data_IF_627031139047
#
_entry.id   IF_627031139047
#
_cell.length_a   1.000
_cell.length_b   1.000
_cell.length_c   1.000
_cell.angle_alpha   90.00
_cell.angle_beta   90.00
_cell.angle_gamma   90.00
#
_symmetry.space_group_name_H-M   'P 1'
#
loop_
_entity.id
_entity.type
_entity.pdbx_description
1 polymer ?
#
# COMPACT_ATOMS: atom_id res chain seq x y z
N UNK A 1 42.47 13.64 5.93
CA UNK A 1 41.49 14.45 7.11
C UNK A 1 41.92 15.87 7.09
N UNK A 2 41.29 16.70 6.11
CA UNK A 2 42.03 18.55 6.52
C UNK A 2 41.47 18.85 7.78
N UNK A 3 41.85 20.25 8.36
CA UNK A 3 41.46 20.11 9.43
C UNK A 3 39.94 20.67 10.03
N UNK A 4 39.29 21.14 8.55
CA UNK A 4 37.88 21.35 8.69
C UNK A 4 36.90 20.15 8.34
N UNK A 5 37.66 18.93 8.07
CA UNK A 5 36.59 17.99 8.37
C UNK A 5 36.79 17.32 9.79
N UNK A 6 37.68 17.51 10.66
CA UNK A 6 37.88 17.41 12.40
C UNK A 6 36.94 18.55 12.81
N UNK A 7 37.33 19.63 12.71
CA UNK A 7 35.97 20.79 13.05
C UNK A 7 34.51 19.98 13.04
N UNK A 8 34.29 19.72 11.89
CA UNK A 8 33.06 19.28 11.41
C UNK A 8 32.55 18.18 12.22
N UNK A 9 33.40 16.74 12.51
CA UNK A 9 33.57 15.78 13.23
C UNK A 9 33.03 16.03 14.94
N UNK A 10 33.94 17.11 15.62
CA UNK A 10 33.46 17.91 16.65
C UNK A 10 32.35 18.27 17.35
N UNK A 11 32.20 18.84 16.21
CA UNK A 11 30.68 19.74 16.31
C UNK A 11 29.75 18.68 16.29
N UNK A 12 29.34 17.85 15.35
CA UNK A 12 28.66 16.49 15.31
C UNK A 12 28.45 16.13 16.72
N UNK A 13 29.77 15.48 17.17
CA UNK A 13 29.62 14.90 18.39
C UNK A 13 29.42 15.81 19.65
N UNK A 14 29.36 17.22 19.92
CA UNK A 14 29.04 17.93 20.60
C UNK A 14 27.34 18.04 20.36
N UNK A 15 26.84 17.80 19.45
CA UNK A 15 24.98 18.05 19.15
C UNK A 15 24.81 16.83 19.03
N UNK A 16 25.60 15.72 19.25
CA UNK A 16 25.11 14.18 19.59
C UNK A 16 25.08 13.95 21.41
N UNK A 17 25.95 14.61 21.78
CA UNK A 17 25.59 14.37 23.30
C UNK A 17 24.89 16.02 23.83
N UNK A 18 24.55 16.45 23.52
CA UNK A 18 23.28 17.55 23.84
C UNK A 18 22.21 16.92 23.67
N UNK A 19 22.11 16.12 22.65
CA UNK A 19 21.02 14.91 22.32
C UNK A 19 20.62 13.53 23.33
N UNK A 20 21.83 13.27 24.03
CA UNK A 20 22.19 12.10 25.13
C UNK A 20 21.48 12.76 25.92
N UNK A 21 22.11 14.55 26.65
CA UNK A 21 21.72 14.89 27.82
C UNK A 21 20.01 15.13 28.13
N UNK A 22 19.76 15.81 26.69
CA UNK A 22 17.87 16.39 26.58
C UNK A 22 17.05 14.72 26.12
N UNK A 23 17.87 13.65 25.91
CA UNK A 23 17.11 12.19 26.55
C UNK A 23 15.92 12.07 27.01
N UNK A 24 14.76 11.95 27.69
CA UNK A 24 13.66 11.75 28.13
C UNK A 24 13.56 9.73 27.89
N UNK A 25 13.82 9.63 29.61
CA UNK A 25 13.31 8.40 29.69
C UNK A 25 11.99 7.86 29.50
N UNK A 26 11.94 6.92 28.89
CA UNK A 26 10.58 6.45 28.71
C UNK A 26 9.88 4.65 29.65
N UNK A 27 9.13 4.87 30.23
CA UNK A 27 8.49 3.41 30.80
C UNK A 27 7.45 3.02 29.68
N UNK A 28 7.65 1.95 29.19
CA UNK A 28 6.98 1.07 28.20
C UNK A 28 6.24 0.11 29.07
N UNK A 29 4.80 -0.17 28.96
CA UNK A 29 4.63 -1.13 29.57
C UNK A 29 4.40 -2.86 29.07
N UNK A 30 5.28 -2.94 30.28
CA UNK A 30 5.66 -4.24 30.04
C UNK A 30 4.80 -5.27 30.67
N UNK A 31 4.16 -6.44 29.47
CA UNK A 31 2.86 -7.40 30.28
C UNK A 31 3.42 -7.99 31.73
N UNK A 32 4.69 -8.58 31.75
CA UNK A 32 4.74 -8.81 33.06
C UNK A 32 5.26 -8.22 34.18
N UNK A 33 4.99 -6.89 34.40
CA UNK A 33 4.15 -5.72 35.13
C UNK A 33 2.79 -5.84 35.45
N UNK A 34 2.21 -6.55 34.18
CA UNK A 34 0.73 -5.95 34.42
C UNK A 34 0.45 -7.47 35.27
N UNK A 35 0.79 -8.48 34.29
CA UNK A 35 0.69 -9.90 34.95
C UNK A 35 1.99 -10.34 35.22
N UNK A 36 2.18 -10.77 36.29
CA UNK A 36 3.59 -10.95 37.13
C UNK A 36 3.46 -12.52 37.62
N UNK A 37 2.45 -13.25 36.70
CA UNK A 37 2.50 -14.74 36.70
C UNK A 37 3.13 -15.27 36.14
N UNK A 38 4.30 -15.84 36.19
CA UNK A 38 4.69 -17.09 34.97
C UNK A 38 3.94 -18.40 34.83
N UNK A 39 3.80 -18.87 35.83
CA UNK A 39 3.60 -20.35 36.10
C UNK A 39 2.19 -19.98 37.51
N UNK A 40 0.75 -21.10 37.12
CA UNK A 40 0.00 -20.70 37.80
C UNK A 40 -0.25 -21.95 38.95
N UNK A 41 1.01 -22.89 38.94
CA UNK A 41 0.86 -24.43 39.91
C UNK A 41 0.57 -24.76 39.16
N UNK A 42 1.19 -25.92 38.88
CA UNK A 42 0.51 -27.65 38.23
C UNK A 42 0.90 -28.41 38.46
N UNK A 43 0.30 -29.77 39.04
CA UNK A 43 0.45 -31.21 39.84
C UNK A 43 2.10 -31.48 39.55
N UNK A 44 2.77 -30.72 39.37
CA UNK A 44 4.55 -31.06 38.78
C UNK A 44 5.22 -30.35 40.34
N UNK A 45 4.28 -28.51 40.43
CA UNK A 45 4.95 -27.60 41.29
C UNK A 45 4.05 -27.01 41.41
N UNK A 46 3.64 -27.22 42.83
CA UNK A 46 2.08 -26.30 43.54
C UNK A 46 2.68 -24.93 43.83
N UNK A 47 3.19 -24.68 43.68
CA UNK A 47 4.01 -22.98 44.33
C UNK A 47 3.41 -22.21 42.82
N UNK A 48 2.78 -21.28 43.02
CA UNK A 48 3.06 -20.64 41.98
C UNK A 48 4.46 -19.51 41.31
N UNK A 49 4.65 -19.40 40.41
CA UNK A 49 6.47 -18.54 40.38
C UNK A 49 5.52 -17.07 39.81
N UNK A 50 5.85 -16.00 40.56
CA UNK A 50 5.87 -14.41 39.95
C UNK A 50 7.18 -14.18 39.91
N UNK A 51 6.90 -13.17 39.05
CA UNK A 51 8.20 -12.14 39.06
C UNK A 51 8.05 -10.77 40.08
N UNK A 52 9.32 -10.58 40.55
CA UNK A 52 9.20 -9.72 41.91
C UNK A 52 9.85 -7.98 41.32
N UNK A 53 10.55 -8.36 40.38
CA UNK A 53 10.99 -6.66 39.62
C UNK A 53 11.65 -7.55 38.10
N UNK A 54 11.65 -6.40 37.34
CA UNK A 54 11.75 -6.63 35.88
C UNK A 54 12.86 -4.73 36.06
N UNK A 55 14.03 -5.52 35.90
CA UNK A 55 15.43 -4.04 35.96
C UNK A 55 15.20 -4.26 34.16
N UNK A 56 14.44 -3.41 33.37
CA UNK A 56 14.69 -3.01 31.97
C UNK A 56 15.82 -1.47 31.64
N UNK A 57 16.84 -2.05 30.68
CA UNK A 57 17.69 -0.77 30.58
C UNK A 57 16.90 0.57 30.54
N UNK A 58 15.78 1.11 30.91
CA UNK A 58 15.04 2.21 30.06
C UNK A 58 15.19 2.01 28.48
N UNK A 59 14.02 3.02 28.59
CA UNK A 59 13.71 3.27 26.84
C UNK A 59 13.76 4.46 26.75
N UNK A 60 14.02 4.97 25.65
CA UNK A 60 14.31 6.76 25.12
C UNK A 60 13.32 6.91 23.96
N UNK A 61 12.54 7.85 23.94
CA UNK A 61 11.61 7.92 23.03
C UNK A 61 12.64 8.96 22.01
N UNK A 62 12.66 8.64 20.78
CA UNK A 62 13.20 8.99 19.61
C UNK A 62 12.46 9.54 18.55
N UNK A 63 12.51 10.44 17.68
CA UNK A 63 12.01 10.83 16.43
C UNK A 63 12.45 10.74 15.10
N UNK A 64 11.85 10.29 14.14
CA UNK A 64 12.67 10.74 12.70
C UNK A 64 12.46 11.60 12.24
N UNK A 65 13.29 12.54 12.09
CA UNK A 65 13.17 13.51 11.68
C UNK A 65 12.44 14.15 10.11
N UNK A 66 12.67 13.20 9.32
CA UNK A 66 11.24 13.37 8.14
C UNK A 66 10.38 12.63 8.38
N UNK A 67 9.94 11.31 8.82
CA UNK A 67 8.52 10.88 9.02
C UNK A 67 7.83 11.12 10.24
N UNK A 68 8.38 11.88 11.24
CA UNK A 68 8.00 12.31 12.59
C UNK A 68 7.12 10.99 13.02
N UNK A 69 7.89 10.02 12.72
CA UNK A 69 7.34 8.89 13.91
C UNK A 69 8.26 8.42 15.03
N UNK A 70 7.43 8.23 16.09
CA UNK A 70 8.06 8.33 17.26
C UNK A 70 8.42 6.54 17.21
N UNK A 71 9.31 6.05 18.10
CA UNK A 71 9.77 4.91 17.76
C UNK A 71 10.66 4.70 19.72
N UNK A 72 10.22 3.79 20.21
CA UNK A 72 11.13 3.49 21.35
C UNK A 72 13.00 2.62 20.87
N UNK A 73 13.43 3.44 21.48
CA UNK A 73 14.96 2.73 21.60
C UNK A 73 15.41 2.47 23.02
N UNK A 74 16.27 1.53 22.88
CA UNK A 74 16.74 1.17 24.07
C UNK A 74 18.00 2.10 24.65
N UNK A 75 18.03 2.48 25.83
CA UNK A 75 18.92 3.78 26.40
C UNK A 75 20.27 3.44 25.85
N UNK A 76 21.15 2.26 25.97
CA UNK A 76 22.38 2.17 25.50
C UNK A 76 22.41 2.29 23.96
N UNK A 77 21.71 1.84 23.20
CA UNK A 77 21.26 1.91 21.61
C UNK A 77 21.41 3.64 21.19
N UNK A 78 21.10 4.17 22.02
CA UNK A 78 21.05 5.35 21.75
C UNK A 78 22.04 6.25 21.21
N UNK A 79 23.28 6.27 21.59
CA UNK A 79 24.71 6.72 20.84
C UNK A 79 24.78 6.49 19.77
N UNK A 80 24.40 5.24 19.05
CA UNK A 80 24.39 4.22 18.13
C UNK A 80 23.72 4.95 16.56
N UNK A 81 22.38 5.07 17.70
CA UNK A 81 21.20 5.28 16.36
C UNK A 81 21.20 6.66 16.19
N UNK A 82 21.40 7.97 17.26
CA UNK A 82 21.98 8.90 17.20
C UNK A 82 23.04 9.88 16.27
N UNK A 83 23.76 8.47 15.99
CA UNK A 83 25.25 8.95 15.07
C UNK A 83 25.06 8.39 13.64
N UNK A 84 23.48 7.64 13.71
CA UNK A 84 23.27 6.99 12.20
C UNK A 84 22.02 8.30 11.34
N UNK A 85 23.04 8.39 10.21
CA UNK A 85 23.03 9.24 9.49
C UNK A 85 22.40 8.69 7.89
N UNK A 86 21.73 9.73 7.39
CA UNK A 86 21.00 9.56 6.04
C UNK A 86 22.32 9.98 4.97
N UNK A 87 21.72 9.29 3.75
CA UNK A 87 22.95 9.87 2.24
C UNK A 87 22.97 11.43 2.49
N UNK A 88 22.05 12.07 2.58
CA UNK A 88 21.90 13.37 2.36
C UNK A 88 22.88 14.10 3.55
N UNK A 89 23.44 13.38 4.11
CA UNK A 89 24.48 14.03 5.54
C UNK A 89 23.48 14.25 6.46
N UNK A 90 22.38 14.55 6.59
CA UNK A 90 21.01 15.00 7.54
C UNK A 90 21.58 13.55 9.02
N UNK A 91 20.92 14.29 10.22
CA UNK A 91 20.72 12.91 11.57
C UNK A 91 19.48 12.15 10.76
N UNK A 92 19.76 11.09 10.92
CA UNK A 92 17.97 10.18 10.94
C UNK A 92 17.11 10.59 12.13
N UNK A 93 17.76 10.52 13.10
CA UNK A 93 17.15 10.26 14.61
C UNK A 93 17.24 11.52 15.46
N UNK A 94 16.39 12.47 16.24
CA UNK A 94 16.18 13.65 17.27
C UNK A 94 15.55 13.00 18.26
N UNK A 95 16.50 13.49 19.64
CA UNK A 95 15.50 13.31 21.06
C UNK A 95 14.22 14.49 21.23
N UNK A 96 14.59 15.21 20.33
CA UNK A 96 13.56 16.11 20.44
C UNK A 96 12.19 15.88 19.50
N UNK A 97 11.23 16.46 20.30
CA UNK A 97 9.86 16.02 19.81
C UNK A 97 9.59 17.53 18.66
N UNK A 98 9.47 16.68 16.88
CA UNK A 98 9.17 17.76 16.21
C UNK A 98 7.93 18.78 16.15
N UNK A 99 6.84 18.28 17.02
CA UNK A 99 5.65 18.87 17.37
C UNK A 99 4.61 18.78 15.96
N UNK A 100 5.38 18.07 14.94
CA UNK A 100 4.89 17.11 13.58
C UNK A 100 4.30 15.48 13.82
N UNK A 101 3.05 15.59 13.59
CA UNK A 101 2.83 13.98 13.33
C UNK A 101 2.67 13.39 12.10
N UNK A 102 3.27 12.57 12.21
CA UNK A 102 3.23 11.10 10.75
C UNK A 102 2.30 11.41 9.97
N UNK A 103 2.59 11.67 8.46
CA UNK A 103 1.37 11.52 7.51
C UNK A 103 0.71 10.29 7.49
N UNK A 104 -0.07 9.99 8.54
CA UNK A 104 -0.73 8.85 8.17
C UNK A 104 -2.16 8.96 6.81
N UNK A 105 -2.38 8.21 6.30
CA UNK A 105 -3.29 8.08 5.31
C UNK A 105 -4.48 8.03 5.69
N UNK A 106 -5.61 8.61 5.29
CA UNK A 106 -7.47 8.13 5.36
C UNK A 106 -7.54 7.16 4.60
N UNK A 107 -7.27 6.70 3.69
CA UNK A 107 -7.50 5.89 2.61
C UNK A 107 -8.06 4.54 3.33
N UNK A 108 -9.36 4.06 3.69
CA UNK A 108 -9.71 2.48 4.62
C UNK A 108 -9.81 1.77 3.26
N UNK A 109 -8.96 0.24 3.99
CA UNK A 109 -9.06 -0.97 3.07
C UNK A 109 -10.44 -1.13 2.54
N UNK A 110 -10.84 -1.64 1.33
CA UNK A 110 -12.03 -2.25 0.65
C UNK A 110 -12.72 -2.81 1.50
N UNK A 111 -12.15 -4.15 2.57
CA UNK A 111 -12.58 -4.64 3.39
C UNK A 111 -12.76 -4.28 4.96
N UNK A 112 -12.77 -3.32 4.45
CA UNK A 112 -12.93 -2.41 5.99
C UNK A 112 -14.58 -2.54 6.51
N UNK A 113 -14.75 -2.41 7.73
CA UNK A 113 -16.64 -2.14 7.55
C UNK A 113 -17.23 -1.43 7.55
N UNK A 114 -16.35 0.02 7.08
CA UNK A 114 -17.05 1.15 6.96
C UNK A 114 -16.14 1.65 5.30
N UNK A 115 -16.49 0.40 4.85
CA UNK A 115 -15.94 0.45 3.39
C UNK A 115 -17.72 0.88 2.07
N UNK A 116 -17.77 1.30 1.91
CA UNK A 116 -18.79 1.36 0.36
C UNK A 116 -19.27 0.38 -0.12
N UNK A 117 -18.59 -0.95 -0.07
CA UNK A 117 -19.01 -1.83 -1.00
C UNK A 117 -18.87 -2.84 0.05
N UNK A 118 -18.99 -3.08 1.42
CA UNK A 118 -18.95 -3.84 2.39
C UNK A 118 -20.12 -4.84 2.16
N UNK A 119 -21.47 -4.28 2.23
CA UNK A 119 -22.25 -5.52 1.93
C UNK A 119 -22.01 -6.31 0.93
N UNK A 120 -21.52 -6.10 -0.10
CA UNK A 120 -21.68 -7.17 -1.33
C UNK A 120 -20.64 -8.15 -0.89
N UNK A 121 -18.97 -7.64 -0.36
CA UNK A 121 -18.21 -8.40 -0.02
C UNK A 121 -18.49 -9.19 1.19
N UNK A 122 -19.89 -9.03 2.14
CA UNK A 122 -20.00 -9.73 3.08
C UNK A 122 -20.97 -11.00 2.96
N UNK A 123 -21.72 -10.61 1.57
CA UNK A 123 -22.28 -11.94 1.07
C UNK A 123 -21.60 -12.50 -0.21
N UNK A 124 -20.43 -12.12 -0.29
CA UNK A 124 -19.12 -13.22 -1.05
C UNK A 124 -18.53 -14.17 0.04
N UNK A 125 -18.53 -13.23 1.26
CA UNK A 125 -18.30 -14.40 2.27
C UNK A 125 -16.69 -13.64 2.91
N UNK A 126 -16.13 -12.59 2.32
CA UNK A 126 -15.24 -11.99 2.86
C UNK A 126 -14.77 -11.48 4.08
N UNK A 127 -13.59 -11.43 4.26
CA UNK A 127 -13.09 -11.58 6.07
C UNK A 127 -13.20 -9.88 6.15
N UNK A 128 -13.28 -9.69 7.59
CA UNK A 128 -13.05 -7.74 7.89
C UNK A 128 -11.67 -7.61 7.89
N UNK A 129 -10.97 -6.50 7.38
CA UNK A 129 -10.06 -5.97 7.82
C UNK A 129 -10.07 -4.41 8.05
N UNK A 130 -9.69 -4.12 9.63
CA UNK A 130 -9.68 -2.69 10.27
C UNK A 130 -8.31 -2.13 10.52
N UNK A 131 -7.94 -2.25 8.87
CA UNK A 131 -7.18 -1.18 7.98
C UNK A 131 -7.59 0.28 7.52
N UNK A 132 -7.60 1.28 8.49
CA UNK A 132 -8.21 2.91 7.91
C UNK A 132 -7.35 3.25 7.77
N UNK A 133 -6.08 3.44 8.09
CA UNK A 133 -4.51 4.14 7.72
C UNK A 133 -3.95 4.23 6.67
N UNK A 134 -4.40 4.08 5.44
CA UNK A 134 -3.16 3.45 4.35
C UNK A 134 -3.11 5.32 3.25
N UNK A 135 -1.86 5.07 2.96
CA UNK A 135 -2.16 6.95 2.55
C UNK A 135 -2.10 6.92 1.14
N UNK A 136 -2.36 5.56 0.26
CA UNK A 136 -2.51 6.11 -1.08
C UNK A 136 -3.60 4.63 -1.86
N UNK A 137 -4.14 4.98 -3.04
CA UNK A 137 -4.65 3.73 -3.55
C UNK A 137 -3.70 2.72 -3.93
N UNK A 138 -2.26 3.34 -4.69
CA UNK A 138 -1.05 2.16 -5.35
C UNK A 138 -0.94 1.43 -4.16
N UNK A 139 -0.43 1.68 -2.47
CA UNK A 139 -0.60 1.00 -0.97
C UNK A 139 -2.21 0.87 -0.90
N UNK A 140 -2.54 0.75 -0.89
CA UNK A 140 -4.66 0.44 -0.65
C UNK A 140 -4.17 -1.49 -1.73
N UNK A 141 -3.95 -1.47 -3.12
CA UNK A 141 -3.33 -2.44 -4.23
C UNK A 141 -2.71 -3.31 -3.77
N UNK A 142 -1.42 -2.80 -2.92
CA UNK A 142 -0.58 -3.66 -2.39
C UNK A 142 -0.66 -4.03 -1.19
N UNK A 143 -1.57 -3.77 -0.40
CA UNK A 143 -1.47 -4.29 1.44
C UNK A 143 -2.94 -5.69 0.42
N UNK A 144 -3.83 -5.04 -0.34
CA UNK A 144 -4.87 -6.14 -0.85
C UNK A 144 -3.90 -7.12 -1.31
N UNK A 145 -3.07 -7.11 -2.65
CA UNK A 145 -2.10 -8.54 -2.74
C UNK A 145 -1.40 -8.75 -1.78
N UNK A 146 -1.36 -8.45 -0.94
CA UNK A 146 0.00 -8.94 0.04
C UNK A 146 -0.80 -9.36 1.48
N UNK A 147 -1.85 -8.80 1.78
CA UNK A 147 -2.90 -9.47 3.27
C UNK A 147 -4.25 -10.05 2.26
N UNK A 148 -4.47 -9.99 1.53
CA UNK A 148 -5.66 -10.55 0.91
C UNK A 148 -5.43 -11.00 -0.40
N UNK A 149 -4.33 -11.86 -0.62
CA UNK A 149 -4.33 -12.28 -2.06
C UNK A 149 -5.69 -12.97 -2.11
N UNK A 150 -6.47 -13.61 -1.93
CA UNK A 150 -7.95 -14.21 -2.74
C UNK A 150 -9.01 -13.51 -2.90
N UNK A 151 -8.97 -12.51 -1.75
CA UNK A 151 -10.06 -11.45 -1.81
C UNK A 151 -9.72 -10.63 -3.03
N UNK A 152 -8.78 -10.23 -3.36
CA UNK A 152 -8.10 -9.65 -3.89
C UNK A 152 -7.98 -9.71 -5.34
N UNK A 153 -7.84 -11.14 -5.72
CA UNK A 153 -8.20 -11.47 -7.15
C UNK A 153 -9.90 -12.68 -7.41
N UNK A 154 -10.34 -12.32 -6.09
CA UNK A 154 -11.92 -12.45 -6.63
C UNK A 154 -12.43 -11.39 -7.28
N UNK A 155 -11.88 -10.04 -6.07
CA UNK A 155 -12.35 -8.67 -6.94
C UNK A 155 -11.75 -7.94 -8.39
N UNK A 156 -11.02 -8.48 -8.70
CA UNK A 156 -9.65 -8.32 -9.96
C UNK A 156 -10.94 -9.55 -10.73
N UNK A 157 -11.25 -10.39 -10.63
CA UNK A 157 -11.93 -11.38 -11.56
C UNK A 157 -12.99 -10.45 -11.88
N UNK A 158 -14.04 -10.21 -10.57
CA UNK A 158 -15.34 -9.69 -10.92
C UNK A 158 -15.16 -8.34 -11.63
N UNK A 159 -14.03 -7.49 -11.79
CA UNK A 159 -13.67 -6.34 -12.64
C UNK A 159 -13.71 -6.58 -13.74
N UNK A 160 -12.83 -7.16 -13.89
CA UNK A 160 -12.24 -7.93 -15.20
C UNK A 160 -14.06 -8.91 -16.22
N UNK A 161 -14.68 -9.22 -15.21
CA UNK A 161 -16.32 -9.84 -16.19
C UNK A 161 -16.93 -8.73 -16.56
N UNK A 162 -16.63 -8.13 -15.23
CA UNK A 162 -17.65 -6.38 -15.79
C UNK A 162 -17.85 -5.54 -17.13
N UNK A 163 -16.45 -5.10 -16.78
CA UNK A 163 -15.50 -4.46 -18.18
C UNK A 163 -15.81 -5.56 -19.24
N UNK A 164 -15.51 -6.89 -19.33
CA UNK A 164 -15.96 -7.49 -20.14
C UNK A 164 -17.54 -7.94 -20.54
N UNK A 165 -18.68 -7.90 -20.15
CA UNK A 165 -20.08 -7.51 -20.03
C UNK A 165 -20.42 -6.14 -20.59
N UNK A 166 -19.86 -5.07 -20.01
CA UNK A 166 -19.99 -3.74 -20.60
C UNK A 166 -19.63 -3.75 -22.36
N UNK A 167 -18.20 -4.16 -22.41
CA UNK A 167 -18.05 -4.11 -23.72
C UNK A 167 -18.83 -4.80 -24.61
N UNK A 168 -19.26 -5.97 -24.54
CA UNK A 168 -20.04 -6.92 -25.15
C UNK A 168 -21.29 -5.91 -25.28
N UNK A 169 -21.90 -5.45 -24.11
CA UNK A 169 -23.06 -4.75 -24.46
C UNK A 169 -22.89 -3.40 -25.65
N UNK A 170 -21.73 -2.88 -25.26
CA UNK A 170 -21.49 -1.50 -25.93
C UNK A 170 -21.15 -2.22 -27.64
N UNK A 171 -20.31 -3.21 -27.78
CA UNK A 171 -20.33 -3.58 -29.35
C UNK A 171 -22.08 -4.07 -29.89
N UNK A 172 -22.49 -5.03 -28.97
CA UNK A 172 -24.33 -5.14 -29.49
C UNK A 172 -24.54 -3.93 -29.79
N UNK A 173 -25.23 -2.67 -29.05
CA UNK A 173 -25.36 -1.58 -28.92
C UNK A 173 -25.28 -0.88 -30.68
N UNK A 174 -23.97 -0.82 -30.68
CA UNK A 174 -23.03 -0.24 -32.08
C UNK A 174 -23.41 -0.99 -33.15
N UNK A 175 -23.78 -2.44 -33.36
CA UNK A 175 -24.22 -3.10 -34.84
C UNK A 175 -25.60 -2.73 -34.59
N UNK A 176 -26.53 -2.99 -33.11
CA UNK A 176 -27.88 -2.21 -33.70
C UNK A 176 -27.69 -1.40 -34.09
N UNK A 177 -27.13 0.23 -33.65
CA UNK A 177 -27.08 1.47 -34.39
C UNK A 177 -26.64 1.37 -35.87
N UNK A 178 -25.67 0.77 -36.46
CA UNK A 178 -25.38 0.45 -37.67
C UNK A 178 -26.12 -0.08 -38.24
N UNK A 179 -26.75 -1.45 -38.10
CA UNK A 179 -27.72 -2.48 -38.99
C UNK A 179 -29.23 -1.58 -38.96
N UNK A 180 -29.44 -0.63 -37.57
CA UNK A 180 -30.69 0.26 -37.78
C UNK A 180 -30.83 1.43 -38.98
N UNK A 181 -29.56 2.21 -39.03
CA UNK A 181 -29.44 3.29 -39.92
C UNK A 181 -29.08 2.00 -41.22
N UNK A 182 -28.48 1.29 -41.38
CA UNK A 182 -28.70 0.59 -43.00
C UNK A 182 -29.84 0.56 -43.48
N UNK A 183 -30.95 -0.33 -42.51
CA UNK A 183 -32.07 -0.50 -42.99
C UNK A 183 -33.06 0.34 -43.22
N UNK A 184 -32.57 2.00 -42.21
CA UNK A 184 -33.68 2.87 -42.57
C UNK A 184 -33.30 3.77 -44.31
N UNK A 185 -31.89 3.04 -44.20
CA UNK A 185 -31.29 4.01 -45.74
C UNK A 185 -32.29 2.42 -47.06
N UNK A 186 -32.21 1.57 -46.36
CA UNK A 186 -32.73 0.36 -47.56
C UNK A 186 -34.23 0.75 -47.99
N UNK A 187 -35.43 1.19 -46.92
CA UNK A 187 -36.30 1.57 -47.35
C UNK A 187 -36.60 2.79 -47.78
N UNK A 188 -35.41 3.53 -47.98
CA UNK A 188 -35.75 4.92 -48.62
C UNK A 188 -35.25 5.01 -50.15
N UNK A 189 -35.99 4.95 -51.23
CA UNK A 189 -36.09 4.92 -52.77
C UNK A 189 -35.57 3.83 -53.16
N UNK A 190 -35.85 3.05 -54.01
CA UNK A 190 -34.78 2.08 -55.03
C UNK A 190 -34.02 3.07 -56.04
N UNK A 191 -32.97 2.68 -55.89
CA UNK A 191 -32.19 3.44 -56.75
C UNK A 191 -31.89 2.20 -57.77
N UNK A 192 -31.31 3.14 -59.24
CA UNK A 192 -31.11 2.51 -60.42
C UNK A 192 -30.39 1.30 -60.79
N UNK A 193 -30.52 0.07 -61.11
CA UNK A 193 -29.35 -0.80 -61.60
C UNK A 193 -27.83 -0.39 -61.91
N UNK A 194 -26.87 -0.75 -60.83
CA UNK A 194 -25.64 -0.04 -61.12
C UNK A 194 -25.34 -0.88 -62.81
N UNK A 195 -24.75 -0.50 -63.86
CA UNK A 195 -24.39 -1.25 -64.59
C UNK A 195 -23.27 -1.72 -64.64
N UNK A 196 -23.58 -3.47 -64.77
CA UNK A 196 -22.29 -4.64 -64.67
C UNK A 196 -21.24 -3.84 -65.95
N UNK A 197 -19.88 -3.33 -65.26
CA UNK A 197 -18.74 -3.22 -66.49
C UNK A 197 -18.22 -4.46 -67.06
N UNK A 198 -18.57 -4.34 -67.98
CA UNK A 198 -18.09 -5.70 -68.76
C UNK A 198 -16.65 -4.93 -69.63
N UNK A 199 -15.19 -5.69 -68.86
CA UNK A 199 -14.39 -5.18 -69.84
C UNK A 199 -14.04 -5.98 -70.94
N UNK A 200 -14.43 -5.68 -72.01
CA UNK A 200 -13.62 -6.21 -73.15
C UNK A 200 -12.55 -6.12 -73.33
N UNK A 201 -11.24 -6.42 -72.82
CA UNK A 201 -10.32 -6.97 -73.04
C UNK A 201 -10.09 -8.31 -74.00
N UNK A 202 -9.45 -7.69 -75.24
CA UNK A 202 -9.16 -9.16 -76.72
C UNK A 202 -8.22 -10.22 -75.60
N UNK A 203 -8.12 -11.47 -75.35
CA UNK A 203 -7.38 -12.19 -75.26
C UNK A 203 -6.21 -12.34 -76.49
N UNK A 204 -4.92 -11.85 -76.14
CA UNK A 204 -3.80 -11.82 -77.35
C UNK A 204 -3.57 -13.67 -77.30
N UNK A 205 -3.85 -13.93 -78.59
CA UNK A 205 -3.56 -15.47 -79.02
C UNK A 205 -2.36 -15.61 -78.97
N UNK A 206 -1.29 -16.47 -78.40
CA UNK A 206 0.13 -16.24 -78.38
C UNK A 206 0.55 -17.68 -79.25
N UNK A 207 1.58 -16.64 -80.40
CA UNK A 207 1.77 -17.75 -82.00
C UNK A 207 2.68 -19.00 -81.56
N UNK A 208 2.16 -20.20 -81.47
CA UNK A 208 2.95 -21.62 -81.44
C UNK A 208 3.60 -21.71 -82.64
N UNK A 209 5.30 -21.87 -82.03
CA UNK A 209 5.76 -22.24 -83.31
C UNK A 209 6.05 -23.10 -84.94
#
# INVERSE_FOLDING_TARGET
MTNEDRQSEQERESLVQEMLRDAKTAEMPSDLKTHPIIHSGDGTLEAPMTVKEISGAGYVWVWDTRTYDQIPVLSYMLPSKLRSRRPDGSFRFTTVNPGKLPKRGTVKCFLHPGSDNRKHYDELGFRVCNKSNITNQYQLQQHMKKKHPQEWEAIEQERAATERREDRELQQLLIKGVTGKAQSEATADPLPEAPLYISEKPVKKAKVK
#
